data_IF_316223097515
#
_entry.id   IF_316223097515
#
_cell.length_a   1.000
_cell.length_b   1.000
_cell.length_c   1.000
_cell.angle_alpha   90.00
_cell.angle_beta   90.00
_cell.angle_gamma   90.00
#
_symmetry.space_group_name_H-M   'P 1'
#
loop_
_entity.id
_entity.type
_entity.pdbx_description
1 polymer ?
#
# COMPACT_ATOMS: atom_id res chain seq x y z
N UNK A 1 -23.56 5.04 -4.98
CA UNK A 1 -22.05 4.19 -5.19
C UNK A 1 -21.63 4.06 -6.38
N UNK A 2 -20.35 4.70 -6.50
CA UNK A 2 -19.68 4.38 -7.82
C UNK A 2 -18.65 3.92 -7.52
N UNK A 3 -17.84 3.20 -7.70
CA UNK A 3 -16.60 1.89 -8.20
C UNK A 3 -17.09 1.17 -7.02
N UNK A 4 -17.52 0.16 -6.52
CA UNK A 4 -17.08 -1.23 -5.76
C UNK A 4 -15.85 -1.48 -5.76
N UNK A 5 -15.62 -1.67 -4.50
CA UNK A 5 -14.14 -2.36 -4.12
C UNK A 5 -13.64 -3.43 -4.70
N UNK A 6 -13.65 -3.54 -5.64
CA UNK A 6 -13.06 -4.93 -6.93
C UNK A 6 -11.63 -5.46 -5.78
N UNK A 7 -11.34 -4.67 -5.37
CA UNK A 7 -10.18 -5.31 -4.64
C UNK A 7 -9.17 -5.51 -5.74
N UNK A 8 -7.99 -6.54 -5.97
CA UNK A 8 -7.05 -6.50 -6.63
C UNK A 8 -7.82 -7.76 -8.05
N UNK A 9 -8.99 -8.10 -7.68
CA UNK A 9 -9.78 -8.62 -8.73
C UNK A 9 -10.31 -7.31 -10.09
N UNK A 10 -10.92 -6.27 -9.31
CA UNK A 10 -11.11 -5.26 -10.23
C UNK A 10 -9.93 -4.79 -10.92
N UNK A 11 -9.01 -4.84 -10.49
CA UNK A 11 -7.44 -4.23 -10.39
C UNK A 11 -7.32 -5.11 -11.68
N UNK A 12 -7.08 -6.36 -11.96
CA UNK A 12 -7.09 -7.32 -13.20
C UNK A 12 -8.02 -7.19 -13.91
N UNK A 13 -9.29 -7.30 -13.73
CA UNK A 13 -10.46 -6.75 -15.13
C UNK A 13 -10.21 -5.21 -15.51
N UNK A 14 -9.60 -4.40 -14.94
CA UNK A 14 -9.14 -3.06 -15.42
C UNK A 14 -7.45 -2.92 -15.97
N UNK A 15 -7.35 -3.96 -16.11
CA UNK A 15 -5.63 -3.97 -16.66
C UNK A 15 -4.42 -3.44 -15.70
N UNK A 16 -4.69 -3.38 -14.30
CA UNK A 16 -3.93 -2.81 -13.36
C UNK A 16 -3.31 -1.86 -13.12
N UNK A 17 -4.58 -1.04 -13.38
CA UNK A 17 -4.12 0.97 -13.17
C UNK A 17 -3.19 1.25 -12.21
N UNK A 18 -3.59 0.89 -11.21
CA UNK A 18 -2.58 1.05 -9.92
C UNK A 18 -1.74 0.85 -9.87
N UNK A 19 -0.89 -0.49 -10.47
CA UNK A 19 0.45 -0.90 -10.91
C UNK A 19 0.69 0.18 -12.11
N UNK A 20 0.49 0.61 -13.29
CA UNK A 20 0.98 1.49 -14.25
C UNK A 20 1.26 2.54 -13.96
N UNK A 21 -0.08 3.21 -13.02
CA UNK A 21 0.04 4.75 -12.48
C UNK A 21 1.04 5.39 -11.42
N UNK A 22 0.96 4.29 -10.30
CA UNK A 22 1.37 4.38 -8.63
C UNK A 22 2.70 3.61 -8.71
N UNK A 23 2.60 1.99 -8.98
CA UNK A 23 3.75 1.39 -8.22
C UNK A 23 4.87 1.66 -9.83
N UNK A 24 4.90 1.34 -11.06
CA UNK A 24 5.52 1.00 -11.77
C UNK A 24 6.46 2.58 -12.06
N UNK A 25 6.21 3.77 -11.71
CA UNK A 25 6.38 4.60 -11.42
C UNK A 25 7.43 5.09 -10.46
N UNK A 26 6.75 5.05 -9.18
CA UNK A 26 7.52 5.08 -8.04
C UNK A 26 8.61 3.59 -7.86
N UNK A 27 8.71 2.71 -8.58
CA UNK A 27 9.90 1.44 -8.56
C UNK A 27 10.65 1.95 -9.54
N UNK A 28 10.63 2.96 -10.43
CA UNK A 28 11.66 3.34 -11.44
C UNK A 28 12.20 4.24 -11.17
N UNK A 29 11.24 5.32 -9.81
CA UNK A 29 12.29 6.99 -9.61
C UNK A 29 12.81 6.81 -8.57
N UNK A 30 12.22 5.61 -7.64
CA UNK A 30 12.50 5.84 -5.95
C UNK A 30 14.40 5.77 -6.32
N UNK A 31 15.42 6.51 -5.48
CA UNK A 31 16.44 6.12 -4.70
C UNK A 31 16.86 4.94 -3.96
N UNK A 32 16.08 5.22 -3.01
CA UNK A 32 15.83 3.73 -1.96
C UNK A 32 16.07 2.61 -2.53
N UNK A 33 17.00 1.65 -1.84
CA UNK A 33 17.17 0.53 -1.88
C UNK A 33 16.45 -0.60 -0.74
N UNK A 34 15.94 -1.85 -1.35
CA UNK A 34 16.01 -2.97 -0.34
C UNK A 34 14.88 -2.66 0.51
N UNK A 35 14.70 -2.99 1.46
CA UNK A 35 13.18 -3.13 1.93
C UNK A 35 12.66 -1.95 2.32
N UNK A 36 13.59 -0.82 2.78
CA UNK A 36 12.60 0.33 3.11
C UNK A 36 11.74 0.70 2.18
N UNK A 37 12.64 0.85 0.96
CA UNK A 37 11.80 1.02 -0.71
C UNK A 37 10.38 0.38 -0.58
N UNK A 38 9.97 -0.51 -0.41
CA UNK A 38 8.65 -1.54 -0.12
C UNK A 38 7.96 -1.13 1.08
N UNK A 39 8.34 -0.90 2.22
CA UNK A 39 7.77 -0.30 3.11
C UNK A 39 7.40 1.64 2.95
N UNK A 40 8.20 2.09 2.28
CA UNK A 40 7.34 3.56 1.50
C UNK A 40 6.27 3.52 0.72
N UNK A 41 6.36 2.13 0.12
CA UNK A 41 5.86 1.60 -1.16
C UNK A 41 3.74 1.68 -0.47
N UNK A 42 4.37 0.68 0.87
CA UNK A 42 3.28 0.53 1.29
C UNK A 42 2.89 1.08 1.97
N UNK A 43 3.40 2.62 2.58
CA UNK A 43 2.61 3.81 2.88
C UNK A 43 2.24 4.17 2.22
N UNK A 44 2.45 4.62 0.74
CA UNK A 44 2.31 5.79 -0.51
C UNK A 44 0.48 4.59 -0.56
N UNK A 45 0.78 3.36 -1.02
CA UNK A 45 -0.10 2.48 -1.45
C UNK A 45 -1.58 2.60 0.06
N UNK A 46 -0.90 2.48 1.02
CA UNK A 46 -2.09 3.03 2.13
C UNK A 46 -2.91 4.68 2.12
N UNK A 47 -2.13 4.95 1.74
CA UNK A 47 -2.90 6.74 2.12
C UNK A 47 -3.83 7.11 0.79
N UNK A 48 -3.36 6.08 0.07
CA UNK A 48 -4.61 6.22 -1.52
C UNK A 48 -5.55 5.53 -1.40
N UNK A 49 -5.40 4.37 -1.90
CA UNK A 49 -6.30 2.86 -2.26
C UNK A 49 -7.00 3.29 -0.87
N UNK A 50 -8.08 2.51 -1.52
CA UNK A 50 -9.96 2.24 -0.78
C UNK A 50 -9.53 0.79 -0.46
N UNK A 51 -8.72 0.28 0.70
CA UNK A 51 -8.53 -0.90 0.89
C UNK A 51 -10.17 -1.78 1.36
N UNK A 52 -9.84 -2.63 0.08
CA UNK A 52 -11.50 -3.71 0.55
C UNK A 52 -11.70 -4.22 2.06
N UNK A 53 -10.49 -4.27 2.50
CA UNK A 53 -10.52 -5.58 4.01
C UNK A 53 -11.02 -4.74 4.88
N UNK A 54 -10.01 -3.47 4.75
CA UNK A 54 -10.27 -2.38 5.91
C UNK A 54 -11.72 -1.72 5.85
N UNK A 55 -12.29 -1.47 4.77
CA UNK A 55 -13.85 -0.75 4.51
C UNK A 55 -14.50 -1.99 5.15
N UNK A 56 -14.32 -3.36 5.09
CA UNK A 56 -15.15 -4.54 5.20
C UNK A 56 -15.16 -4.27 6.86
N UNK A 57 -14.17 -4.78 7.38
CA UNK A 57 -13.85 -5.02 8.84
C UNK A 57 -14.22 -3.32 9.76
N UNK A 58 -14.00 -2.36 9.28
CA UNK A 58 -13.72 -0.88 10.11
C UNK A 58 -14.74 -0.10 9.52
N UNK A 59 -15.13 0.23 8.44
CA UNK A 59 -16.14 0.37 7.47
C UNK A 59 -15.37 1.74 7.06
N UNK A 60 -16.22 2.65 6.17
CA UNK A 60 -15.22 4.02 6.10
C UNK A 60 -14.38 4.94 7.41
N UNK A 61 -14.69 4.77 8.42
CA UNK A 61 -14.05 5.44 9.55
C UNK A 61 -12.57 4.27 9.89
N UNK A 62 -12.28 3.00 9.44
CA UNK A 62 -11.23 2.71 9.95
C UNK A 62 -10.68 2.40 8.34
N UNK A 63 -10.72 2.72 7.02
CA UNK A 63 -10.23 2.97 6.10
C UNK A 63 -9.67 4.67 6.42
N UNK A 64 -10.34 5.73 7.03
CA UNK A 64 -9.97 7.11 7.09
C UNK A 64 -8.48 7.08 8.24
N UNK A 65 -8.95 6.15 8.96
CA UNK A 65 -8.24 6.13 10.29
C UNK A 65 -6.40 5.19 8.91
N UNK A 66 -6.78 4.46 8.49
CA UNK A 66 -5.34 3.97 7.78
C UNK A 66 -4.84 4.86 7.01
N UNK A 67 -5.71 5.48 6.10
CA UNK A 67 -5.21 6.09 5.29
C UNK A 67 -4.27 7.84 5.97
N UNK A 68 -5.13 8.23 6.96
CA UNK A 68 -4.74 9.29 7.78
C UNK A 68 -3.23 9.26 8.87
N UNK A 69 -3.12 7.63 8.94
CA UNK A 69 -2.04 7.23 10.09
C UNK A 69 -0.98 7.40 8.64
N UNK A 70 -1.22 6.59 7.78
CA UNK A 70 0.04 6.42 6.37
C UNK A 70 0.60 7.75 5.79
N UNK A 71 -0.48 8.79 5.60
CA UNK A 71 -0.14 10.14 5.31
C UNK A 71 0.75 10.44 6.31
N UNK A 72 0.67 10.47 7.86
CA UNK A 72 1.31 11.19 8.81
C UNK A 72 2.52 10.20 8.29
N UNK A 73 3.10 8.92 8.37
CA UNK A 73 4.19 8.14 8.00
C UNK A 73 5.15 8.56 6.33
N UNK A 74 4.50 9.45 5.28
CA UNK A 74 4.86 9.74 4.81
C UNK A 74 6.01 10.99 4.76
N UNK A 75 5.66 11.51 5.80
CA UNK A 75 6.29 12.72 6.72
C UNK A 75 7.68 12.53 7.38
N UNK A 76 7.70 11.25 8.23
CA UNK A 76 8.37 10.67 8.79
C UNK A 76 9.84 10.44 8.37
N UNK A 77 11.32 10.93 8.33
CA UNK A 77 12.25 10.35 8.38
C UNK A 77 12.30 8.91 7.99
N UNK A 78 12.93 8.19 7.06
CA UNK A 78 12.64 7.42 6.32
C UNK A 78 13.68 5.91 7.80
N UNK A 79 14.72 6.79 8.17
CA UNK A 79 15.36 6.01 9.73
C UNK A 79 14.13 5.21 11.16
N UNK A 80 12.88 6.25 10.69
CA UNK A 80 11.59 5.82 11.46
C UNK A 80 10.91 5.63 10.98
N UNK A 81 10.77 5.45 9.49
CA UNK A 81 9.50 4.77 8.84
C UNK A 81 9.27 3.26 9.29
N UNK A 82 10.25 2.48 9.91
CA UNK A 82 9.95 0.87 10.69
C UNK A 82 8.98 0.60 11.77
N UNK A 83 9.46 1.79 12.84
CA UNK A 83 8.97 2.14 14.28
C UNK A 83 7.88 2.29 13.93
N UNK A 84 7.53 3.60 12.94
CA UNK A 84 6.24 4.05 12.46
C UNK A 84 5.35 2.90 12.22
N UNK A 85 5.83 2.07 10.97
CA UNK A 85 4.82 0.81 10.66
C UNK A 85 4.27 -0.08 11.62
N UNK A 86 5.59 -0.70 12.58
CA UNK A 86 5.32 -1.28 13.37
C UNK A 86 4.04 -0.57 14.29
N UNK A 87 4.23 0.47 14.82
CA UNK A 87 3.11 1.45 15.88
C UNK A 87 1.72 1.36 15.15
N UNK A 88 1.75 1.78 13.60
CA UNK A 88 0.48 1.40 13.36
C UNK A 88 -0.26 0.05 13.00
N UNK A 89 0.57 -1.09 12.69
CA UNK A 89 0.46 -1.92 13.03
C UNK A 89 -0.59 -2.91 14.19
N UNK A 90 -0.02 -2.47 14.84
CA UNK A 90 -0.18 -2.47 16.50
C UNK A 90 -1.32 -2.03 16.92
N UNK A 91 -1.98 -0.94 16.28
CA UNK A 91 -2.98 -0.38 16.38
C UNK A 91 -4.48 -0.51 15.61
N UNK A 92 -3.51 -0.89 14.03
CA UNK A 92 -4.59 -1.95 12.84
C UNK A 92 -5.19 -3.36 13.86
N UNK A 93 -4.06 -3.86 14.44
CA UNK A 93 -4.43 -5.45 15.20
C UNK A 93 -5.26 -4.97 16.35
N UNK A 94 -5.55 -3.86 17.48
CA UNK A 94 -6.53 -3.56 18.31
C UNK A 94 -7.79 -3.04 17.72
N UNK A 95 -7.53 -2.40 16.64
CA UNK A 95 -9.38 -2.23 15.70
C UNK A 95 -9.28 -3.08 14.95
N UNK A 96 -8.76 -4.78 14.68
CA UNK A 96 -9.59 -5.48 13.91
C UNK A 96 -9.44 -4.85 12.29
N UNK A 97 -8.46 -4.07 12.24
CA UNK A 97 -7.90 -3.81 11.01
C UNK A 97 -7.11 -4.26 10.16
N UNK A 98 -6.92 -4.84 8.55
CA UNK A 98 -5.94 -5.35 7.76
C UNK A 98 -6.14 -5.01 6.85
N UNK A 99 -5.28 -4.06 6.24
CA UNK A 99 -4.88 -3.54 4.86
C UNK A 99 -4.12 -4.50 3.94
N UNK A 100 -5.11 -5.50 3.39
CA UNK A 100 -4.81 -7.01 2.62
C UNK A 100 -4.73 -6.85 1.52
N UNK A 101 -5.92 -5.61 0.86
CA UNK A 101 -5.99 -5.07 -0.80
C UNK A 101 -4.26 -4.43 -0.61
N UNK A 102 -3.93 -3.63 -0.18
CA UNK A 102 -2.45 -3.09 -0.01
C UNK A 102 -1.15 -4.09 0.22
N UNK A 103 -1.36 -5.35 0.68
CA UNK A 103 -0.12 -6.14 0.84
C UNK A 103 -0.34 -7.19 -0.42
N UNK A 104 -1.46 -6.94 -1.21
CA UNK A 104 -1.29 -7.85 -2.39
C UNK A 104 -0.98 -6.70 -3.46
N UNK A 105 -1.06 -5.62 -3.57
CA UNK A 105 -0.61 -4.57 -4.98
C UNK A 105 1.14 -4.76 -4.49
N UNK A 106 1.31 -4.66 -2.86
CA UNK A 106 3.12 -4.77 -2.73
C UNK A 106 3.99 -5.93 -2.87
N UNK A 107 3.17 -7.28 -3.07
CA UNK A 107 3.84 -8.63 -3.51
C UNK A 107 3.58 -8.68 -4.81
N UNK A 108 2.42 -7.88 -5.61
CA UNK A 108 2.50 -7.71 -7.32
C UNK A 108 3.83 -6.57 -7.63
N UNK A 109 4.44 -5.35 -6.72
CA UNK A 109 5.60 -4.35 -6.92
C UNK A 109 6.64 -5.46 -6.62
N UNK A 110 6.90 -6.24 -5.77
CA UNK A 110 7.81 -7.39 -5.68
C UNK A 110 8.28 -7.91 -6.34
N UNK A 111 7.25 -8.73 -7.62
CA UNK A 111 7.16 -9.41 -8.45
C UNK A 111 7.37 -8.87 -9.87
N UNK A 112 6.99 -7.21 -10.49
CA UNK A 112 7.06 -6.57 -11.35
C UNK A 112 8.51 -6.04 -10.99
N UNK A 113 8.84 -5.40 -9.60
CA UNK A 113 10.43 -5.55 -9.80
C UNK A 113 11.48 -6.39 -10.15
N UNK A 114 11.33 -7.31 -9.52
CA UNK A 114 12.18 -8.71 -9.72
C UNK A 114 12.15 -8.91 -11.47
N UNK A 115 11.04 -8.65 -12.07
CA UNK A 115 10.99 -8.59 -13.77
C UNK A 115 12.08 -7.92 -14.43
N UNK A 116 12.33 -6.43 -13.94
CA UNK A 116 12.63 -5.28 -14.27
C UNK A 116 14.39 -5.92 -14.12
N UNK A 117 14.66 -6.16 -12.82
CA UNK A 117 15.77 -6.36 -12.71
C UNK A 117 16.61 -7.80 -13.84
N UNK A 118 15.82 -8.50 -14.17
CA UNK A 118 15.86 -9.49 -15.14
C UNK A 118 16.46 -9.44 -16.50
N UNK A 119 15.24 -8.09 -17.18
CA UNK A 119 15.36 -7.45 -17.94
C UNK A 119 16.59 -6.23 -18.50
N UNK A 120 17.64 -5.94 -17.70
CA UNK A 120 18.58 -4.85 -17.73
C UNK A 120 19.90 -5.73 -17.26
#
# INVERSE_FOLDING_TARGET
MKHGVTGVRGEALAGYPTIRTVILPYLRQTTTRGDLRYLQLMVHLMAQVEDANVLHRGGPAGLRFVQDAAKALLHVPASRLPNGLRALNAEMIARNLSPGGTADYLSLAYFFDALMQQTG
#
